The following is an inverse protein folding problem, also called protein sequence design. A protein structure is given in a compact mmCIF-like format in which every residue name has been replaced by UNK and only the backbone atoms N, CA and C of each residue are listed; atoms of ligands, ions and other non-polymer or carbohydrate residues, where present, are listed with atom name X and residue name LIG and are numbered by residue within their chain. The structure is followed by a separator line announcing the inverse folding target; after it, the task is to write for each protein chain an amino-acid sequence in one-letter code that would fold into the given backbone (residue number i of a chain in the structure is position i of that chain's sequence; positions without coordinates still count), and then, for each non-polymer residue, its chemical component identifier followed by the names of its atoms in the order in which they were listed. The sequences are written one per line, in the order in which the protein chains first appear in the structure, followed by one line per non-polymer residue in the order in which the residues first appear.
data_IF_242792774183
#
_entry.id   IF_242792774183
#
_cell.length_a   1.000
_cell.length_b   1.000
_cell.length_c   1.000
_cell.angle_alpha   90.00
_cell.angle_beta   90.00
_cell.angle_gamma   90.00
#
_symmetry.space_group_name_H-M   'P 1'
#
loop_
_entity.id
_entity.type
_entity.pdbx_description
1 polymer ?
#
# COMPACT_ATOMS: atom_id res chain seq x y z
N UNK A 1 -10.52 -74.94 28.36
CA UNK A 1 -11.32 -74.03 28.12
C UNK A 1 -11.04 -72.72 27.95
N UNK A 2 -10.56 -72.07 27.05
CA UNK A 2 -9.65 -70.77 27.28
C UNK A 2 -10.37 -69.75 27.65
N UNK A 3 -10.16 -69.09 29.16
CA UNK A 3 -10.58 -67.55 29.05
C UNK A 3 -9.55 -66.60 28.53
N UNK A 4 -9.81 -65.45 27.85
CA UNK A 4 -9.25 -64.65 26.98
C UNK A 4 -9.19 -63.36 28.21
N UNK A 5 -8.29 -63.10 28.21
CA UNK A 5 -7.86 -61.77 29.00
C UNK A 5 -8.06 -60.48 27.75
N UNK A 6 -8.96 -59.95 28.30
CA UNK A 6 -9.14 -58.66 27.58
C UNK A 6 -8.05 -57.57 28.16
N UNK A 7 -7.33 -57.07 27.35
CA UNK A 7 -6.33 -55.97 27.78
C UNK A 7 -6.98 -54.33 27.52
N UNK A 8 -7.05 -53.71 28.53
CA UNK A 8 -8.11 -52.38 28.13
C UNK A 8 -6.51 -51.38 28.40
N UNK A 9 -6.48 -51.33 26.83
CA UNK A 9 -5.32 -49.79 26.18
C UNK A 9 -5.86 -48.61 26.75
N UNK A 10 -5.52 -48.24 27.52
CA UNK A 10 -5.41 -46.41 28.32
C UNK A 10 -5.28 -45.68 27.02
N UNK A 11 -5.81 -45.41 26.40
CA UNK A 11 -5.44 -44.49 25.09
C UNK A 11 -5.27 -43.13 25.74
N UNK A 12 -4.21 -42.83 26.31
CA UNK A 12 -3.95 -41.36 26.41
C UNK A 12 -4.31 -40.12 25.57
N UNK A 13 -5.41 -39.69 25.74
CA UNK A 13 -5.20 -38.43 24.56
C UNK A 13 -4.72 -37.02 24.99
N UNK A 14 -3.53 -36.72 24.80
CA UNK A 14 -2.90 -35.52 25.22
C UNK A 14 -3.88 -34.31 24.54
N UNK A 15 -4.43 -33.73 25.19
CA UNK A 15 -4.81 -32.71 25.41
C UNK A 15 -3.83 -31.46 24.71
N UNK A 16 -3.89 -31.22 23.62
CA UNK A 16 -3.06 -29.65 23.39
C UNK A 16 -3.93 -28.67 23.69
N UNK A 17 -4.01 -28.31 24.88
CA UNK A 17 -4.60 -26.98 25.45
C UNK A 17 -3.58 -25.90 24.86
N UNK A 18 -4.10 -25.41 24.04
CA UNK A 18 -3.47 -23.86 23.43
C UNK A 18 -3.74 -23.25 24.40
N UNK A 19 -1.97 -23.22 24.47
CA UNK A 19 -1.52 -21.83 25.87
C UNK A 19 -1.32 -20.46 24.91
N UNK A 20 -2.79 -20.03 24.46
CA UNK A 20 -2.79 -18.94 24.37
C UNK A 20 -2.33 -17.76 25.64
N UNK A 21 -0.80 -18.31 25.43
CA UNK A 21 0.20 -17.04 26.68
C UNK A 21 -1.12 -15.93 26.16
N UNK A 22 -1.90 -15.17 27.08
CA UNK A 22 -2.15 -13.99 26.69
C UNK A 22 -0.47 -12.52 26.29
N UNK A 23 -0.80 -12.38 25.49
CA UNK A 23 0.27 -11.50 24.63
C UNK A 23 0.15 -10.31 25.79
N UNK A 24 0.90 -9.88 26.82
CA UNK A 24 0.74 -9.16 27.76
C UNK A 24 1.10 -8.14 26.63
N UNK A 25 -0.23 -7.01 26.83
CA UNK A 25 -0.12 -6.06 26.38
C UNK A 25 0.77 -5.07 27.28
N UNK A 26 1.53 -4.27 26.04
CA UNK A 26 2.64 -3.35 26.44
C UNK A 26 1.97 -2.38 27.40
N UNK A 27 2.27 -2.17 28.95
CA UNK A 27 1.50 -1.12 29.23
C UNK A 27 1.94 0.31 29.09
N UNK A 28 0.85 0.48 28.35
CA UNK A 28 0.84 2.00 27.75
C UNK A 28 0.54 3.16 28.50
N UNK A 29 1.65 4.16 28.41
CA UNK A 29 1.48 5.34 29.17
C UNK A 29 0.21 5.69 28.63
N UNK A 30 -0.05 7.06 29.85
CA UNK A 30 -1.41 7.35 29.04
C UNK A 30 -1.08 8.58 28.15
N UNK A 31 -0.06 8.95 27.54
CA UNK A 31 -0.04 9.40 26.44
C UNK A 31 -0.08 8.60 24.93
N UNK A 32 0.88 7.22 25.38
CA UNK A 32 0.62 6.27 24.57
C UNK A 32 -0.77 5.55 23.99
N UNK A 33 -1.83 5.43 24.95
CA UNK A 33 -3.30 5.27 25.15
C UNK A 33 -4.17 6.17 24.49
N UNK A 34 -3.78 7.47 24.46
CA UNK A 34 -4.33 8.02 23.72
C UNK A 34 -3.76 8.27 21.98
N UNK A 35 -2.68 8.36 21.59
CA UNK A 35 -2.45 8.03 20.80
C UNK A 35 -2.98 7.14 19.70
N UNK A 36 -2.62 5.54 20.44
CA UNK A 36 -3.54 4.56 20.39
C UNK A 36 -4.94 4.88 20.05
N UNK A 37 -5.95 5.58 21.04
CA UNK A 37 -7.05 5.67 20.18
C UNK A 37 -7.49 6.92 19.38
N UNK A 38 -6.46 7.29 19.00
CA UNK A 38 -6.43 8.59 17.80
C UNK A 38 -6.05 7.81 16.53
N UNK A 39 -5.37 6.80 16.67
CA UNK A 39 -4.87 6.10 15.80
C UNK A 39 -6.46 4.87 14.82
N UNK A 40 -6.92 4.36 15.94
CA UNK A 40 -8.04 3.43 15.72
C UNK A 40 -9.13 4.65 15.30
N UNK A 41 -8.92 5.65 16.22
CA UNK A 41 -10.29 6.33 15.45
C UNK A 41 -10.38 7.11 14.11
N UNK A 42 -8.88 7.35 14.00
CA UNK A 42 -9.18 8.00 12.38
C UNK A 42 -9.33 7.02 11.40
N UNK A 43 -8.64 5.41 11.69
CA UNK A 43 -8.72 4.59 11.23
C UNK A 43 -9.97 4.44 10.64
N UNK A 44 -11.32 3.99 11.96
CA UNK A 44 -12.51 3.80 11.68
C UNK A 44 -13.17 4.44 10.79
N UNK A 45 -12.76 5.80 11.21
CA UNK A 45 -13.60 6.67 10.19
C UNK A 45 -13.72 6.60 8.24
N UNK A 46 -12.23 5.34 7.89
CA UNK A 46 -12.05 5.64 6.92
C UNK A 46 -13.00 5.11 6.19
N UNK A 47 -13.49 5.32 4.86
CA UNK A 47 -14.35 4.34 3.93
C UNK A 47 -13.94 2.91 3.88
N UNK A 48 -14.61 1.99 3.89
CA UNK A 48 -14.37 0.51 3.46
C UNK A 48 -15.06 0.17 2.49
N UNK A 49 -16.36 1.21 1.92
CA UNK A 49 -16.61 0.49 0.34
C UNK A 49 -15.94 0.17 -0.47
N UNK A 50 -16.39 -1.09 -0.87
CA UNK A 50 -15.77 -1.77 -1.56
C UNK A 50 -16.27 -1.65 -3.25
N UNK A 51 -14.89 -1.34 -3.98
CA UNK A 51 -15.55 -0.92 -5.19
C UNK A 51 -15.39 -2.58 -6.24
N UNK A 52 -16.13 -2.12 -7.32
CA UNK A 52 -15.76 -3.04 -8.47
C UNK A 52 -16.62 -2.43 -9.73
N UNK A 53 -16.18 -3.31 -10.92
CA UNK A 53 -16.05 -2.82 -12.24
C UNK A 53 -17.31 -1.62 -12.49
N UNK A 54 -18.39 -1.90 -11.70
CA UNK A 54 -19.44 -1.19 -12.05
C UNK A 54 -19.56 0.04 -11.00
N UNK A 55 -19.30 0.07 -10.06
CA UNK A 55 -19.39 0.89 -8.89
C UNK A 55 -18.07 1.72 -8.56
N UNK A 56 -16.59 1.48 -9.53
CA UNK A 56 -15.55 2.74 -9.47
C UNK A 56 -15.64 3.75 -10.33
N UNK A 57 -16.71 4.29 -11.24
CA UNK A 57 -16.75 4.66 -12.60
C UNK A 57 -17.73 5.45 -12.01
N UNK A 58 -17.55 6.82 -11.99
CA UNK A 58 -19.07 7.85 -12.12
C UNK A 58 -19.25 8.27 -14.07
N UNK A 59 -18.18 7.46 -14.44
CA UNK A 59 -18.36 7.49 -16.17
C UNK A 59 -17.20 6.73 -16.50
N UNK A 60 -17.99 5.37 -16.86
CA UNK A 60 -17.57 4.69 -17.14
C UNK A 60 -16.12 4.57 -18.64
N UNK A 61 -14.97 4.03 -18.28
CA UNK A 61 -14.27 4.27 -19.46
C UNK A 61 -14.46 4.04 -21.08
N UNK A 62 -14.26 4.21 -22.15
CA UNK A 62 -13.80 3.75 -23.42
C UNK A 62 -12.98 3.49 -24.42
N UNK A 63 -12.29 2.35 -24.03
CA UNK A 63 -11.21 1.70 -24.53
C UNK A 63 -11.67 1.76 -26.28
N UNK A 64 -12.05 2.68 -27.16
CA UNK A 64 -12.38 2.52 -28.45
C UNK A 64 -12.19 4.03 -28.96
N UNK A 65 -12.90 4.08 -30.18
CA UNK A 65 -12.93 5.59 -30.84
C UNK A 65 -14.30 6.44 -30.39
N UNK A 66 -14.17 7.41 -30.19
CA UNK A 66 -13.21 7.81 -29.08
C UNK A 66 -12.45 7.76 -28.03
N UNK A 67 -11.53 7.45 -27.69
CA UNK A 67 -10.78 7.04 -26.17
C UNK A 67 -11.28 7.69 -25.07
N UNK A 68 -11.78 7.50 -23.98
CA UNK A 68 -12.18 8.30 -22.84
C UNK A 68 -11.23 7.03 -21.33
N UNK A 69 -10.22 7.39 -20.79
CA UNK A 69 -9.97 7.08 -19.79
C UNK A 69 -11.08 6.85 -18.45
N UNK A 70 -12.22 7.41 -18.31
CA UNK A 70 -13.62 7.35 -17.90
C UNK A 70 -13.02 8.60 -16.53
N UNK A 71 -14.25 8.63 -15.49
CA UNK A 71 -14.07 9.73 -13.98
C UNK A 71 -14.30 8.46 -13.12
N UNK A 72 -13.55 8.14 -12.07
CA UNK A 72 -13.49 7.77 -11.31
C UNK A 72 -15.08 8.18 -10.72
N UNK A 73 -15.56 7.35 -9.45
CA UNK A 73 -15.93 7.81 -8.09
C UNK A 73 -15.68 8.58 -7.66
N UNK A 74 -16.13 10.20 -7.22
CA UNK A 74 -15.01 10.95 -6.10
C UNK A 74 -15.08 10.28 -5.08
N UNK A 75 -16.26 9.64 -4.02
CA UNK A 75 -15.65 8.82 -3.33
C UNK A 75 -14.26 8.12 -2.95
N UNK A 76 -14.44 7.41 -4.43
CA UNK A 76 -13.17 6.47 -4.19
C UNK A 76 -11.69 7.60 -4.37
N UNK A 77 -11.95 8.56 -5.08
CA UNK A 77 -10.38 9.07 -5.15
C UNK A 77 -10.44 9.64 -3.38
N UNK A 78 -10.98 10.66 -2.78
CA UNK A 78 -11.49 11.22 -1.58
C UNK A 78 -10.83 10.11 -0.70
N UNK A 79 -11.24 8.67 -0.49
CA UNK A 79 -11.06 7.63 0.61
C UNK A 79 -10.00 6.86 -0.14
N UNK A 80 -9.33 7.38 -0.83
CA UNK A 80 -7.58 6.91 -1.66
C UNK A 80 -7.30 7.35 -1.03
N UNK A 81 -7.17 8.60 -1.24
CA UNK A 81 -6.55 10.05 -0.01
C UNK A 81 -6.44 10.18 1.41
N UNK A 82 -7.54 9.96 1.88
CA UNK A 82 -7.36 9.68 3.01
C UNK A 82 -7.12 8.68 4.08
N UNK A 83 -6.47 7.75 3.32
CA UNK A 83 -6.01 6.49 3.23
C UNK A 83 -4.21 6.94 2.87
N UNK A 84 -3.96 7.20 2.21
CA UNK A 84 -2.91 8.00 2.04
C UNK A 84 -2.15 9.01 3.25
N UNK A 85 -3.01 10.04 3.16
CA UNK A 85 -3.11 11.02 4.73
C UNK A 85 -3.18 10.19 6.13
N UNK A 86 -3.57 9.16 6.23
CA UNK A 86 -3.25 8.92 7.46
C UNK A 86 -2.83 8.07 7.44
N UNK A 87 -1.95 7.38 6.36
CA UNK A 87 -0.24 6.51 6.73
C UNK A 87 0.62 7.82 6.89
N UNK A 88 0.69 8.54 6.00
CA UNK A 88 1.33 10.19 6.69
C UNK A 88 1.49 10.55 7.70
N UNK A 89 0.18 10.51 8.63
CA UNK A 89 -0.04 10.67 9.92
C UNK A 89 0.69 10.13 11.01
N UNK A 90 0.48 8.77 10.64
CA UNK A 90 1.19 7.72 11.54
C UNK A 90 3.28 7.75 11.62
N UNK A 91 3.16 8.46 10.88
CA UNK A 91 4.79 8.54 11.08
C UNK A 91 5.43 10.51 10.86
N UNK A 92 4.04 10.87 10.95
CA UNK A 92 3.95 12.83 11.90
C UNK A 92 4.20 13.26 10.24
N UNK A 93 4.06 13.13 8.93
CA UNK A 93 3.97 13.96 7.88
C UNK A 93 2.51 14.78 7.95
N UNK A 94 2.53 16.41 7.26
CA UNK A 94 1.82 16.38 6.81
C UNK A 94 0.26 16.15 5.71
N UNK A 95 -0.42 16.26 5.54
CA UNK A 95 -1.50 15.80 4.06
C UNK A 95 -0.82 16.15 2.81
N UNK A 96 -0.90 15.35 2.00
CA UNK A 96 -0.75 15.71 0.58
C UNK A 96 -2.01 15.93 0.09
N UNK A 97 -2.15 16.98 -0.65
CA UNK A 97 -3.29 17.10 -1.24
C UNK A 97 -3.15 16.76 -2.52
N UNK A 98 -4.83 17.24 -3.13
CA UNK A 98 -5.26 16.19 -4.21
C UNK A 98 -5.88 17.12 -5.03
N UNK A 99 -5.34 17.12 -6.79
CA UNK A 99 -5.90 18.05 -7.54
C UNK A 99 -5.95 17.33 -8.68
N UNK A 100 -7.33 17.86 -9.10
CA UNK A 100 -8.47 17.53 -10.26
C UNK A 100 -7.20 16.73 -11.59
N UNK A 101 -6.15 17.83 -11.87
CA UNK A 101 -5.58 17.51 -12.79
C UNK A 101 -4.84 16.37 -12.58
N UNK A 102 -4.43 16.32 -11.41
CA UNK A 102 -3.38 14.77 -10.84
C UNK A 102 -4.39 13.84 -11.24
N UNK A 103 -5.45 13.58 -10.80
CA UNK A 103 -6.41 12.07 -10.76
C UNK A 103 -6.46 11.95 -12.42
N UNK A 104 -6.74 12.97 -13.35
CA UNK A 104 -7.04 13.03 -15.00
C UNK A 104 -5.56 12.18 -15.36
N UNK A 105 -5.10 12.63 -14.68
CA UNK A 105 -3.03 11.90 -15.75
C UNK A 105 -3.04 10.73 -14.50
N UNK A 106 -3.09 10.69 -13.28
CA UNK A 106 -3.35 9.14 -13.13
C UNK A 106 -4.27 8.65 -13.39
N UNK A 107 -5.77 8.74 -13.78
CA UNK A 107 -6.59 8.39 -14.98
C UNK A 107 -6.44 7.52 -15.89
N UNK A 108 -5.58 8.53 -16.86
CA UNK A 108 -4.75 8.35 -18.23
C UNK A 108 -3.67 7.22 -17.67
N UNK A 109 -3.21 7.18 -16.82
CA UNK A 109 -2.13 6.07 -16.78
C UNK A 109 -2.83 4.83 -16.50
N UNK A 110 -3.75 4.43 -15.37
CA UNK A 110 -4.60 3.36 -14.97
C UNK A 110 -5.46 2.88 -16.43
N UNK A 111 -5.87 3.80 -17.18
CA UNK A 111 -6.95 3.60 -18.53
C UNK A 111 -5.76 2.73 -19.46
N UNK A 112 -4.28 3.47 -19.40
CA UNK A 112 -3.84 2.68 -20.53
C UNK A 112 -3.32 1.48 -20.05
N UNK A 113 -2.99 1.27 -18.74
CA UNK A 113 -2.08 -0.20 -17.90
C UNK A 113 -3.37 -1.15 -18.29
N UNK A 114 -4.58 -0.31 -18.54
CA UNK A 114 -5.82 -2.11 -18.30
C UNK A 114 -6.12 -2.03 -19.81
N UNK A 115 -5.95 -0.77 -20.72
CA UNK A 115 -5.96 -0.69 -22.09
C UNK A 115 -4.70 -1.73 -22.60
N UNK A 116 -4.08 -2.46 -22.47
CA UNK A 116 -2.95 -3.56 -22.96
C UNK A 116 -3.00 -4.40 -22.08
N UNK A 117 -3.34 -4.58 -20.78
CA UNK A 117 -3.90 -5.68 -20.16
C UNK A 117 -2.18 -5.75 -19.46
N UNK A 118 -1.86 -4.68 -19.17
CA UNK A 118 -0.27 -4.89 -18.27
C UNK A 118 -0.12 -6.12 -17.60
N UNK A 119 0.87 -6.69 -17.88
CA UNK A 119 1.34 -7.56 -16.70
C UNK A 119 2.14 -7.43 -15.48
N UNK A 120 2.38 -8.00 -14.81
CA UNK A 120 2.82 -7.50 -13.27
C UNK A 120 3.96 -8.17 -13.48
N UNK A 121 4.74 -7.00 -13.74
CA UNK A 121 5.93 -6.66 -14.25
C UNK A 121 6.77 -5.29 -13.95
N UNK A 122 7.94 -5.34 -14.06
CA UNK A 122 8.72 -4.09 -13.86
C UNK A 122 8.32 -3.08 -14.92
N UNK A 123 8.41 -3.34 -15.81
CA UNK A 123 7.60 -2.63 -17.51
C UNK A 123 6.71 -2.56 -17.26
N UNK A 124 5.95 -2.84 -16.47
CA UNK A 124 4.26 -1.69 -16.51
C UNK A 124 5.37 -0.68 -16.02
N UNK A 125 5.48 0.02 -15.32
CA UNK A 125 6.18 1.52 -14.91
C UNK A 125 6.94 2.02 -16.43
N UNK A 126 6.36 2.78 -16.58
CA UNK A 126 6.42 3.58 -17.89
C UNK A 126 5.64 2.85 -19.18
N UNK A 127 4.96 2.15 -19.09
CA UNK A 127 4.87 1.44 -19.82
C UNK A 127 5.89 0.66 -21.31
N UNK A 128 6.52 0.36 -20.82
CA UNK A 128 8.17 -0.09 -21.32
C UNK A 128 8.15 -1.20 -22.21
N UNK A 129 7.36 -0.82 -23.31
CA UNK A 129 7.61 -2.06 -24.32
C UNK A 129 5.97 -2.69 -24.46
N UNK A 130 5.14 -1.88 -23.96
CA UNK A 130 3.86 -1.91 -24.48
C UNK A 130 3.59 -1.29 -25.67
N UNK A 131 2.54 -1.73 -26.61
CA UNK A 131 2.60 -0.96 -28.09
C UNK A 131 1.34 -0.34 -27.41
N UNK A 132 1.39 0.93 -27.90
CA UNK A 132 0.03 1.69 -27.67
C UNK A 132 -0.88 1.68 -28.74
N UNK A 133 -2.31 1.49 -28.08
CA UNK A 133 -3.59 1.42 -28.68
C UNK A 133 -3.86 2.36 -29.68
N UNK A 134 -3.83 2.00 -30.95
CA UNK A 134 -4.42 2.92 -31.84
C UNK A 134 -5.16 4.30 -31.74
N UNK A 135 -5.99 3.89 -30.94
CA UNK A 135 -7.32 4.61 -30.19
C UNK A 135 -7.26 5.90 -28.88
N UNK A 136 -6.12 5.44 -28.49
CA UNK A 136 -4.86 6.85 -27.49
C UNK A 136 -4.18 7.56 -27.76
N UNK A 137 -4.44 8.77 -28.03
CA UNK A 137 -3.75 9.76 -28.43
C UNK A 137 -2.24 9.82 -28.08
N UNK A 138 -1.08 10.29 -29.07
CA UNK A 138 -0.12 10.23 -28.63
C UNK A 138 0.00 11.43 -27.19
N UNK A 139 -0.65 11.77 -26.84
CA UNK A 139 -0.41 13.21 -25.80
C UNK A 139 -0.93 12.18 -24.42
N UNK A 140 -1.99 11.65 -24.70
CA UNK A 140 -2.56 10.77 -23.64
C UNK A 140 -1.54 9.28 -22.91
N UNK A 141 -0.72 9.40 -24.21
CA UNK A 141 -0.30 8.13 -23.80
C UNK A 141 1.04 8.18 -23.09
N UNK A 142 1.74 9.47 -23.77
CA UNK A 142 2.92 10.10 -23.06
C UNK A 142 2.79 9.99 -21.71
N UNK A 143 1.50 11.02 -21.16
CA UNK A 143 0.63 11.61 -19.69
C UNK A 143 0.80 10.38 -18.88
N UNK A 144 0.17 8.96 -19.69
CA UNK A 144 0.11 7.75 -19.20
C UNK A 144 1.39 6.83 -18.80
N UNK A 145 2.64 6.95 -19.65
CA UNK A 145 3.94 6.66 -19.53
C UNK A 145 4.36 7.52 -18.44
N UNK A 146 4.13 8.92 -18.02
CA UNK A 146 4.63 9.36 -17.25
C UNK A 146 4.47 9.00 -15.59
N UNK A 147 2.81 9.36 -15.73
CA UNK A 147 1.96 8.81 -14.95
C UNK A 147 2.35 7.66 -14.10
N UNK A 148 2.35 6.93 -14.95
CA UNK A 148 2.55 5.07 -14.62
C UNK A 148 4.09 4.79 -13.87
N UNK A 149 5.19 5.52 -13.69
CA UNK A 149 6.28 6.04 -12.98
C UNK A 149 6.17 6.41 -11.80
N UNK A 150 4.71 6.57 -11.25
CA UNK A 150 4.06 6.87 -9.44
C UNK A 150 3.92 4.75 -9.51
N UNK A 151 3.51 5.03 -8.28
CA UNK A 151 2.96 3.85 -7.86
C UNK A 151 1.90 3.28 -8.48
N UNK A 152 2.41 1.99 -8.78
CA UNK A 152 1.22 1.17 -9.63
C UNK A 152 0.90 -0.23 -8.50
N UNK A 153 -0.50 -0.85 -8.67
CA UNK A 153 -0.91 -1.93 -7.90
C UNK A 153 -2.04 -2.81 -8.76
N UNK A 154 -1.77 -4.01 -8.73
CA UNK A 154 -2.40 -4.86 -9.54
C UNK A 154 -3.40 -5.62 -8.29
N UNK A 155 -4.96 -5.19 -8.59
CA UNK A 155 -5.98 -6.07 -7.55
C UNK A 155 -6.18 -7.38 -8.59
N UNK A 156 -6.24 -8.86 -7.99
CA UNK A 156 -6.93 -9.67 -8.81
C UNK A 156 -8.13 -10.27 -8.08
N UNK A 157 -8.68 -9.28 -6.90
CA UNK A 157 -9.90 -9.58 -6.74
C UNK A 157 -11.12 -9.82 -7.44
N UNK A 158 -11.94 -11.23 -7.40
CA UNK A 158 -13.38 -11.21 -8.24
C UNK A 158 -14.46 -10.24 -7.49
N UNK A 159 -14.50 -10.17 -6.21
CA UNK A 159 -15.43 -9.66 -5.69
C UNK A 159 -14.83 -7.90 -5.67
N UNK A 160 -14.42 -7.00 -5.89
CA UNK A 160 -13.80 -5.85 -6.04
C UNK A 160 -12.66 -5.30 -4.84
N UNK A 161 -12.44 -4.47 -4.73
CA UNK A 161 -11.00 -3.98 -3.84
C UNK A 161 -11.62 -2.80 -3.26
N UNK A 162 -11.09 -2.55 -2.09
CA UNK A 162 -11.42 -1.30 -1.10
C UNK A 162 -10.17 -0.41 -1.65
N UNK A 163 -10.36 1.05 -1.48
CA UNK A 163 -9.41 1.73 -1.96
C UNK A 163 -8.36 1.96 -0.50
N UNK A 164 -8.73 1.55 0.76
CA UNK A 164 -7.68 1.15 1.54
C UNK A 164 -6.99 -0.23 1.43
N UNK A 165 -7.37 -1.21 1.19
CA UNK A 165 -6.41 -2.52 0.17
C UNK A 165 -5.40 -1.88 -0.44
N UNK A 166 -5.99 -1.01 -1.56
CA UNK A 166 -4.45 -1.16 -2.51
C UNK A 166 -3.44 0.20 -1.51
N UNK A 167 -4.42 1.28 -0.77
CA UNK A 167 -2.52 1.91 -0.30
C UNK A 167 -2.22 1.32 0.90
N UNK A 168 -2.98 0.71 1.54
CA UNK A 168 -2.20 -0.59 2.45
C UNK A 168 -1.28 -1.56 1.55
N UNK A 169 -1.25 -2.28 0.72
CA UNK A 169 -0.97 -2.36 0.03
C UNK A 169 0.69 -2.20 -0.83
N UNK A 170 0.72 -1.26 -1.16
CA UNK A 170 1.89 -0.36 -1.54
C UNK A 170 2.42 0.33 0.22
N UNK A 171 2.06 0.40 1.21
CA UNK A 171 2.50 0.42 2.46
C UNK A 171 3.32 -0.69 2.73
N UNK A 172 2.63 -2.09 2.64
CA UNK A 172 3.50 -3.29 3.42
C UNK A 172 4.13 -3.83 2.35
N UNK A 173 4.39 -3.71 1.20
CA UNK A 173 5.77 -3.82 0.45
C UNK A 173 6.17 -5.17 0.61
N UNK A 174 4.81 -5.97 1.13
CA UNK A 174 4.79 -7.51 1.60
C UNK A 174 4.90 -8.40 0.27
N UNK A 175 4.85 -7.75 -0.98
CA UNK A 175 4.42 -8.42 -2.59
C UNK A 175 5.18 -7.87 -3.22
N UNK A 176 5.70 -7.47 -3.22
CA UNK A 176 6.52 -6.46 -4.27
C UNK A 176 7.85 -6.94 -4.97
N UNK A 177 7.01 -6.67 -6.47
CA UNK A 177 7.44 -7.19 -7.84
C UNK A 177 9.09 -6.99 -7.37
N UNK A 178 9.74 -5.87 -7.27
CA UNK A 178 10.89 -5.17 -7.17
C UNK A 178 11.87 -5.92 -6.16
N UNK A 179 11.43 -7.07 -5.48
CA UNK A 179 11.86 -7.69 -4.27
C UNK A 179 12.10 -7.29 -3.03
N UNK A 180 12.24 -8.44 -2.09
CA UNK A 180 12.18 -8.19 -0.53
C UNK A 180 13.17 -7.25 -0.22
N UNK A 181 12.34 -6.06 0.10
CA UNK A 181 13.35 -5.20 1.43
C UNK A 181 13.39 -3.62 -0.26
N UNK A 182 13.01 -3.94 -1.13
CA UNK A 182 12.46 -2.61 -2.10
C UNK A 182 10.99 -2.57 -1.56
N UNK A 183 11.49 -0.59 -1.11
CA UNK A 183 10.14 0.26 -0.70
C UNK A 183 9.63 1.17 -1.25
N UNK A 184 9.84 1.36 -2.73
CA UNK A 184 9.70 2.21 -3.35
C UNK A 184 8.77 2.88 -3.37
N UNK A 185 7.51 2.22 -3.40
CA UNK A 185 5.92 2.42 -2.98
C UNK A 185 5.50 2.95 -1.34
N UNK A 186 6.14 2.66 -0.87
CA UNK A 186 6.32 3.18 0.52
C UNK A 186 6.69 4.46 0.67
N UNK A 187 8.24 4.41 0.27
CA UNK A 187 8.51 5.65 0.26
C UNK A 187 8.55 6.68 -0.88
N UNK A 188 7.66 6.48 -1.48
CA UNK A 188 6.71 7.65 -1.97
C UNK A 188 5.52 8.31 -1.68
N UNK A 189 4.60 7.18 -0.79
CA UNK A 189 3.40 7.85 -0.06
C UNK A 189 4.32 8.29 1.06
N UNK A 190 5.48 7.94 1.47
CA UNK A 190 5.82 8.49 2.46
C UNK A 190 7.23 9.41 2.53
N UNK A 191 6.95 10.20 0.79
CA UNK A 191 7.91 11.12 0.61
C UNK A 191 7.98 12.24 1.71
N UNK A 192 9.02 12.81 2.22
CA UNK A 192 9.04 13.91 3.10
C UNK A 192 8.64 15.31 2.21
N UNK A 193 8.78 15.29 1.06
CA UNK A 193 9.10 16.18 -0.20
C UNK A 193 7.84 16.10 -0.53
N UNK A 194 6.98 14.96 -0.66
CA UNK A 194 5.33 14.80 -1.12
C UNK A 194 4.81 16.50 -1.05
N UNK A 195 4.24 16.67 -1.49
CA UNK A 195 3.10 17.91 -1.79
C UNK A 195 1.68 17.35 -2.02
N UNK A 196 1.56 16.37 -3.08
CA UNK A 196 0.24 15.96 -3.91
C UNK A 196 0.62 14.56 -4.52
N UNK A 197 -0.78 14.10 -4.80
CA UNK A 197 -0.92 13.08 -5.31
C UNK A 197 -2.00 12.96 -6.36
N UNK A 198 -1.73 12.19 -7.40
CA UNK A 198 -3.20 11.83 -8.56
C UNK A 198 -3.89 10.64 -7.67
N UNK A 199 -4.81 10.41 -8.15
CA UNK A 199 -5.64 8.77 -8.02
C UNK A 199 -6.05 8.38 -9.25
N UNK A 200 -5.95 7.51 -9.86
CA UNK A 200 -6.37 6.75 -10.93
C UNK A 200 -6.46 5.16 -10.89
N UNK A 201 -7.24 4.63 -11.14
CA UNK A 201 -7.66 3.23 -11.34
C UNK A 201 -8.81 2.47 -12.31
N UNK A 202 -8.48 1.43 -13.35
CA UNK A 202 -9.57 1.30 -14.31
C UNK A 202 -9.36 -0.87 -13.83
N UNK A 203 -10.20 -0.97 -14.40
CA UNK A 203 -10.50 -2.85 -14.95
C UNK A 203 -9.85 -2.89 -16.35
N UNK A 204 -9.13 -3.90 -16.44
CA UNK A 204 -8.49 -4.08 -17.21
C UNK A 204 -9.76 -4.73 -18.37
N UNK A 205 -9.14 -4.66 -19.72
CA UNK A 205 -10.46 -4.72 -21.23
C UNK A 205 -10.91 -6.25 -21.13
N UNK A 206 -9.55 -7.32 -20.96
CA UNK A 206 -9.77 -8.65 -21.30
C UNK A 206 -9.30 -9.17 -20.21
N UNK A 207 -9.26 -8.80 -18.94
CA UNK A 207 -8.80 -8.98 -17.34
C UNK A 207 -9.34 -8.90 -16.51
N UNK A 208 -9.95 -9.66 -15.54
CA UNK A 208 -10.46 -8.54 -13.83
C UNK A 208 -9.65 -8.03 -13.27
N UNK A 209 -8.34 -8.37 -13.89
CA UNK A 209 -7.49 -6.84 -12.93
C UNK A 209 -7.99 -5.13 -13.09
N UNK A 210 -8.08 -4.86 -11.74
CA UNK A 210 -7.32 -3.64 -11.03
C UNK A 210 -6.10 -2.89 -11.49
N UNK A 211 -6.04 -1.70 -12.23
CA UNK A 211 -4.79 -1.45 -12.53
C UNK A 211 -5.06 0.04 -11.46
N UNK A 212 -4.03 0.38 -10.29
CA UNK A 212 -4.69 1.36 -9.74
C UNK A 212 -3.56 2.38 -9.99
N UNK A 213 -2.96 3.83 -9.80
CA UNK A 213 -2.00 4.14 -10.00
C UNK A 213 -2.15 5.50 -8.89
N UNK A 214 -0.50 5.98 -8.34
CA UNK A 214 -0.94 7.17 -7.49
C UNK A 214 0.56 7.61 -8.15
N UNK A 215 -0.19 9.13 -8.95
CA UNK A 215 0.72 9.82 -9.39
C UNK A 215 1.25 10.92 -8.13
N UNK A 216 2.24 10.17 -7.81
CA UNK A 216 3.11 11.47 -6.49
C UNK A 216 4.26 11.66 -7.09
N UNK A 217 4.97 11.52 -8.15
CA UNK A 217 6.50 12.04 -8.88
C UNK A 217 6.38 13.62 -9.56
N UNK A 218 6.61 14.23 -8.87
CA UNK A 218 6.67 15.97 -9.58
C UNK A 218 7.99 16.64 -9.29
N UNK A 219 7.98 17.17 -10.50
CA UNK A 219 9.63 17.46 -10.69
C UNK A 219 10.00 18.80 -9.50
N UNK A 220 8.89 19.69 -8.74
CA UNK A 220 9.15 21.00 -7.84
C UNK A 220 8.99 19.53 -6.79
N UNK A 221 8.79 18.40 -6.40
CA UNK A 221 8.81 18.25 -5.01
C UNK A 221 10.53 17.49 -5.08
N UNK A 222 11.00 17.43 -6.28
CA UNK A 222 12.31 16.54 -5.95
C UNK A 222 13.21 17.59 -5.36
N UNK A 223 13.54 18.97 -6.06
CA UNK A 223 13.73 20.08 -5.30
C UNK A 223 13.09 20.71 -3.93
N UNK A 224 12.35 20.08 -3.70
CA UNK A 224 11.68 20.57 -1.92
C UNK A 224 12.76 20.45 -1.11
N UNK A 225 12.49 21.32 -0.25
CA UNK A 225 13.11 21.10 1.51
C UNK A 225 12.22 20.12 2.05
N UNK A 226 13.15 19.29 2.76
CA UNK A 226 11.86 18.03 3.03
C UNK A 226 11.54 18.21 4.45
N UNK A 227 10.31 18.03 4.84
CA UNK A 227 9.81 18.42 6.15
C UNK A 227 9.82 17.71 7.33
N UNK A 228 11.03 16.87 7.07
CA UNK A 228 11.28 15.90 7.76
C UNK A 228 12.64 15.15 7.61
N UNK A 229 14.21 15.17 8.23
CA UNK A 229 15.23 14.96 7.77
C UNK A 229 15.42 13.58 7.88
N UNK A 230 14.55 12.66 8.70
CA UNK A 230 14.31 11.01 9.25
C UNK A 230 13.01 10.60 9.20
N UNK A 231 12.57 9.13 8.43
CA UNK A 231 11.36 8.90 8.93
C UNK A 231 12.21 7.51 9.16
N UNK A 232 11.33 6.92 10.06
CA UNK A 232 11.10 5.30 10.89
C UNK A 232 9.88 4.98 10.22
N UNK A 233 10.07 3.73 9.53
CA UNK A 233 8.61 2.70 9.63
C UNK A 233 8.88 1.67 10.02
N UNK A 234 8.27 1.22 10.84
CA UNK A 234 6.56 1.52 11.97
C UNK A 234 7.48 2.74 12.03
N UNK A 235 6.48 3.67 12.53
CA UNK A 235 6.95 4.60 13.55
C UNK A 235 7.83 4.63 15.00
N UNK A 236 8.11 5.00 15.58
CA UNK A 236 8.71 5.02 16.95
C UNK A 236 7.93 5.27 18.03
N UNK A 237 7.63 4.16 19.24
CA UNK A 237 6.19 4.18 20.07
C UNK A 237 5.80 3.19 19.77
N UNK A 238 4.20 4.22 19.90
CA UNK A 238 2.89 3.33 19.14
C UNK A 238 2.74 3.32 17.61
N UNK A 239 2.43 2.06 17.03
CA UNK A 239 1.99 1.55 15.83
C UNK A 239 1.23 0.79 14.97
N UNK A 240 0.37 1.08 14.71
CA UNK A 240 -0.82 0.41 14.46
C UNK A 240 -0.17 -1.58 13.60
N UNK A 241 0.34 -2.04 14.22
CA UNK A 241 0.94 -3.27 13.55
C UNK A 241 0.60 -4.06 12.82
N UNK A 242 -0.88 -5.04 13.53
CA UNK A 242 -2.21 -5.63 13.00
C UNK A 242 -2.10 -4.98 11.75
N UNK A 243 -2.22 -3.70 11.40
CA UNK A 243 -2.70 -2.92 9.72
C UNK A 243 -1.62 -3.37 9.05
N UNK A 244 -0.63 -3.27 9.21
CA UNK A 244 1.00 -3.45 8.09
C UNK A 244 1.34 -5.14 8.42
N UNK A 245 1.21 -6.27 9.08
CA UNK A 245 1.45 -7.53 9.64
C UNK A 245 2.88 -7.72 9.54
N UNK A 246 3.04 -8.73 9.99
CA UNK A 246 4.35 -9.16 10.17
C UNK A 246 5.27 -9.13 9.18
N UNK A 247 5.23 -9.35 7.84
CA UNK A 247 5.98 -8.96 6.81
C UNK A 247 6.36 -7.87 6.10
N UNK A 248 5.96 -6.95 6.89
CA UNK A 248 5.66 -5.63 6.26
C UNK A 248 7.91 -5.18 6.82
N UNK A 249 8.15 -5.10 5.76
CA UNK A 249 9.52 -4.86 6.12
C UNK A 249 10.04 -3.26 6.87
N UNK A 250 10.80 -3.57 7.86
CA UNK A 250 10.96 -2.08 8.33
C UNK A 250 12.03 -1.72 7.58
N UNK A 251 12.09 0.34 7.83
CA UNK A 251 12.45 1.35 7.08
C UNK A 251 12.99 2.53 7.67
N UNK A 252 14.30 2.99 7.29
CA UNK A 252 14.21 4.33 7.29
C UNK A 252 14.96 5.00 6.45
N UNK A 253 14.33 6.20 6.25
CA UNK A 253 14.81 7.36 5.38
C UNK A 253 15.34 8.24 5.77
N UNK A 254 16.54 9.14 5.53
CA UNK A 254 16.88 9.96 5.72
C UNK A 254 17.48 10.78 4.47
N UNK A 255 17.98 12.19 4.69
CA UNK A 255 18.38 13.14 4.16
C UNK A 255 19.75 13.16 4.33
N UNK A 256 20.43 12.49 4.90
CA UNK A 256 21.83 12.16 5.34
C UNK A 256 22.34 10.96 4.39
N UNK A 257 23.66 11.36 4.02
CA UNK A 257 23.72 10.78 2.83
C UNK A 257 24.64 9.33 3.82
N UNK A 258 24.30 8.30 3.52
CA UNK A 258 25.02 7.29 4.70
C UNK A 258 25.64 6.60 3.54
N UNK A 259 27.07 6.59 4.40
CA UNK A 259 28.12 6.08 3.03
C UNK A 259 28.33 4.49 3.92
N UNK A 260 29.02 3.62 3.22
CA UNK A 260 29.36 1.89 3.56
C UNK A 260 27.80 1.32 3.80
N UNK A 261 28.07 -0.10 3.99
CA UNK A 261 26.47 -0.72 4.53
C UNK A 261 26.09 -0.55 6.25
N UNK A 262 24.95 0.52 6.55
CA UNK A 262 24.57 0.46 7.92
C UNK A 262 24.44 -0.60 8.36
N UNK A 263 24.94 -0.64 10.22
CA UNK A 263 24.72 -1.70 10.97
C UNK A 263 23.67 -1.26 11.69
N UNK A 264 22.27 -2.07 11.23
CA UNK A 264 20.31 -2.13 12.10
C UNK A 264 20.90 -2.69 13.39
N UNK A 265 20.35 -2.12 14.92
CA UNK A 265 20.44 -2.96 15.89
C UNK A 265 18.53 -2.44 16.24
N UNK A 266 18.26 -3.76 16.57
CA UNK A 266 16.43 -3.74 17.21
C UNK A 266 17.04 -3.60 18.91
N UNK A 267 16.47 -3.33 19.24
CA UNK A 267 16.48 -3.47 20.77
C UNK A 267 14.93 -3.43 21.44
N UNK A 268 14.66 -4.55 22.03
CA UNK A 268 13.21 -5.06 22.57
C UNK A 268 13.11 -3.69 23.79
N UNK A 269 12.58 -2.83 24.44
CA UNK A 269 12.36 -2.00 25.00
C UNK A 269 11.64 -2.67 26.61
N UNK A 270 11.12 -3.67 26.45
CA UNK A 270 10.49 -4.59 27.38
C UNK A 270 11.78 -5.29 28.13
N UNK A 271 12.41 -6.40 27.03
CA UNK A 271 13.73 -7.03 27.84
C UNK A 271 15.22 -6.22 27.39
N UNK A 272 15.17 -5.09 27.11
CA UNK A 272 16.45 -4.27 27.21
C UNK A 272 17.06 -5.04 25.99
N UNK A 273 17.07 -6.08 25.35
CA UNK A 273 18.24 -6.97 24.59
C UNK A 273 17.91 -6.26 23.70
N UNK A 274 19.30 -6.04 22.70
CA UNK A 274 19.80 -5.64 21.61
C UNK A 274 20.41 -6.62 20.48
N UNK A 275 19.87 -7.00 19.67
CA UNK A 275 20.32 -7.57 17.91
C UNK A 275 20.37 -6.58 17.37
N UNK A 276 21.41 -7.43 16.16
CA UNK A 276 21.82 -6.74 15.29
C UNK A 276 20.48 -7.06 14.21
N UNK A 277 19.76 -6.50 13.26
CA UNK A 277 19.33 -6.79 12.61
C UNK A 277 20.35 -7.51 11.29
N UNK A 278 19.55 -8.47 10.57
CA UNK A 278 20.64 -9.36 9.66
C UNK A 278 19.46 -9.01 8.17
#
# INVERSE_FOLDING_TARGET
MKKHNLLFLFALTFLLVPTNTPVMAAKYSASEAKKVRTFQKSYHRLSQKNYDRISLFAMQPNFGIPFSAGVLDPDYIKTSMAYVNYYRSLVGLPDDANYANDNVNAQLGAAALASVNAEQNLRAHGLQGYVKPGYISDTDWDTAENTTLGNINFSESTSGTTAGEIVTDLIREDNNIAGSGNIGHRGMILSTRATRMGIGAAYGTENNVLYSVEHGLFADDILRQPVKSRIVYPAAGVFPYELVGGKTPWSYSTTERISGQPKIYITDLTTKKKRQAT
#
